data_IF_933654471575
#
_entry.id   IF_933654471575
#
_cell.length_a   1.000
_cell.length_b   1.000
_cell.length_c   1.000
_cell.angle_alpha   90.00
_cell.angle_beta   90.00
_cell.angle_gamma   90.00
#
_symmetry.space_group_name_H-M   'P 1'
#
loop_
_entity.id
_entity.type
_entity.pdbx_description
1 polymer ?
#
# COMPACT_ATOMS: atom_id res chain seq x y z
N UNK A 1 -20.01 0.39 -8.63
CA UNK A 1 -18.46 0.74 -7.81
C UNK A 1 -17.98 -0.29 -6.94
N UNK A 2 -18.58 -0.52 -5.58
CA UNK A 2 -18.50 -1.54 -4.84
C UNK A 2 -17.53 -2.89 -5.15
N UNK A 3 -18.13 -3.74 -6.74
CA UNK A 3 -18.28 -4.55 -7.32
C UNK A 3 -16.65 -4.94 -7.65
N UNK A 4 -16.44 -4.16 -8.64
CA UNK A 4 -15.15 -3.35 -9.06
C UNK A 4 -13.79 -3.91 -8.00
N UNK A 5 -14.38 -3.31 -6.68
CA UNK A 5 -13.14 -3.10 -6.06
C UNK A 5 -12.89 -4.16 -5.18
N UNK A 6 -13.86 -4.93 -4.74
CA UNK A 6 -14.34 -6.14 -4.12
C UNK A 6 -12.94 -7.34 -5.40
N UNK A 7 -13.08 -7.09 -6.58
CA UNK A 7 -13.10 -7.98 -7.91
C UNK A 7 -11.39 -7.68 -7.81
N UNK A 8 -10.62 -6.66 -7.23
CA UNK A 8 -9.41 -6.39 -7.12
C UNK A 8 -9.16 -6.70 -6.11
N UNK A 9 -9.54 -6.69 -4.95
CA UNK A 9 -9.39 -7.34 -3.72
C UNK A 9 -8.75 -8.53 -3.79
N UNK A 10 -10.24 -9.63 -4.42
CA UNK A 10 -10.18 -10.73 -4.47
C UNK A 10 -8.67 -11.14 -5.31
N UNK A 11 -8.94 -10.80 -6.47
CA UNK A 11 -7.21 -10.90 -7.28
C UNK A 11 -5.61 -10.78 -6.53
N UNK A 12 -5.90 -9.63 -5.67
CA UNK A 12 -5.09 -9.27 -5.06
C UNK A 12 -4.60 -10.56 -3.90
N UNK A 13 -5.61 -10.81 -3.50
CA UNK A 13 -5.95 -11.73 -2.02
C UNK A 13 -5.05 -12.90 -2.71
N UNK A 14 -5.61 -13.73 -3.77
CA UNK A 14 -5.15 -15.11 -4.30
C UNK A 14 -3.50 -14.55 -4.36
N UNK A 15 -3.67 -13.93 -5.95
CA UNK A 15 -2.25 -13.78 -6.31
C UNK A 15 -0.87 -13.35 -5.85
N UNK A 16 -1.25 -12.09 -5.26
CA UNK A 16 -0.12 -12.03 -4.14
C UNK A 16 0.22 -11.83 -2.71
N UNK A 17 -1.05 -11.91 -1.90
CA UNK A 17 -0.95 -12.95 -0.47
C UNK A 17 -1.26 -14.02 -0.14
N UNK A 18 -1.32 -14.24 -1.20
CA UNK A 18 -1.62 -16.62 -0.79
C UNK A 18 -0.74 -17.48 -1.40
N UNK A 19 -0.57 -16.69 -2.49
CA UNK A 19 0.61 -17.54 -3.69
C UNK A 19 1.77 -16.97 -3.51
N UNK A 20 2.21 -15.82 -3.80
CA UNK A 20 3.66 -15.14 -3.89
C UNK A 20 4.63 -15.62 -2.36
N UNK A 21 5.68 -15.67 -2.54
CA UNK A 21 6.47 -15.67 -1.18
C UNK A 21 7.13 -14.43 -1.19
N UNK A 22 7.50 -14.22 0.31
CA UNK A 22 8.35 -12.95 0.54
C UNK A 22 9.71 -13.76 1.52
N UNK A 23 10.88 -13.40 1.00
CA UNK A 23 11.67 -14.08 2.12
C UNK A 23 12.43 -12.88 3.05
N UNK A 24 11.86 -11.43 2.87
CA UNK A 24 12.10 -10.32 3.91
C UNK A 24 11.28 -9.27 3.31
N UNK A 25 11.10 -8.06 4.38
CA UNK A 25 10.40 -6.79 4.12
C UNK A 25 10.49 -6.12 2.89
N UNK A 26 11.94 -6.04 2.76
CA UNK A 26 12.36 -5.45 1.28
C UNK A 26 11.97 -6.29 0.36
N UNK A 27 12.33 -7.33 0.19
CA UNK A 27 11.71 -8.01 -1.08
C UNK A 27 9.77 -8.11 -1.20
N UNK A 28 9.09 -8.07 0.05
CA UNK A 28 7.90 -7.93 -0.16
C UNK A 28 7.63 -6.31 -0.72
N UNK A 29 8.17 -5.18 0.00
CA UNK A 29 8.08 -3.70 -0.91
C UNK A 29 8.25 -4.00 -1.99
N UNK A 30 9.40 -4.43 -2.81
CA UNK A 30 9.81 -4.58 -4.30
C UNK A 30 8.22 -5.74 -5.13
N UNK A 31 8.02 -6.53 -4.42
CA UNK A 31 7.38 -7.29 -5.30
C UNK A 31 5.80 -6.57 -5.09
N UNK A 32 5.54 -6.16 -4.02
CA UNK A 32 4.39 -5.35 -4.14
C UNK A 32 3.94 -4.00 -4.66
N UNK A 33 5.05 -3.18 -4.93
CA UNK A 33 5.51 -2.01 -6.25
C UNK A 33 5.28 -2.57 -7.31
N UNK A 34 6.23 -4.05 -7.66
CA UNK A 34 5.69 -4.81 -8.99
C UNK A 34 4.57 -4.86 -9.13
N UNK A 35 4.21 -6.32 -8.28
CA UNK A 35 2.80 -6.38 -8.44
C UNK A 35 1.90 -4.73 -8.95
N UNK A 36 1.52 -3.97 -8.29
CA UNK A 36 1.05 -2.87 -8.44
C UNK A 36 0.92 -2.29 -9.98
N UNK A 37 2.80 -1.78 -10.15
CA UNK A 37 2.61 -1.20 -11.50
C UNK A 37 2.38 -2.56 -12.57
N UNK A 38 2.41 -3.94 -12.15
CA UNK A 38 1.71 -4.64 -13.37
C UNK A 38 0.40 -4.32 -13.81
N UNK A 39 -0.59 -4.30 -12.38
CA UNK A 39 -2.15 -4.48 -12.47
C UNK A 39 -2.37 -3.05 -12.83
N UNK A 40 -1.52 -1.81 -13.07
CA UNK A 40 -2.43 -0.49 -13.57
C UNK A 40 -1.46 -0.70 -14.70
N UNK A 41 -0.67 -1.15 -15.38
CA UNK A 41 0.04 -0.47 -16.79
C UNK A 41 0.29 -1.80 -17.70
N UNK A 42 -0.11 -3.22 -17.49
CA UNK A 42 0.14 -3.89 -18.18
C UNK A 42 -1.26 -4.97 -18.14
N UNK A 43 -1.61 -5.43 -17.11
CA UNK A 43 -2.69 -6.43 -17.00
C UNK A 43 -3.88 -5.31 -17.00
N UNK A 44 -4.32 -5.94 -18.50
CA UNK A 44 -6.00 -5.79 -19.22
C UNK A 44 -7.01 -5.53 -18.40
N UNK A 45 -8.41 -4.79 -17.80
CA UNK A 45 -9.26 -5.48 -17.14
C UNK A 45 -9.90 -5.90 -18.55
N UNK A 46 -10.60 -6.86 -18.40
CA UNK A 46 -11.35 -7.48 -19.55
C UNK A 46 -13.09 -7.37 -19.12
N UNK A 47 -13.34 -6.58 -18.26
CA UNK A 47 -14.85 -6.25 -17.93
C UNK A 47 -14.72 -4.26 -18.24
N UNK A 48 -13.60 -4.03 -18.49
CA UNK A 48 -13.80 -2.89 -18.97
C UNK A 48 -12.70 -2.76 -20.33
N UNK A 49 -13.62 -3.15 -21.13
CA UNK A 49 -12.96 -3.26 -22.73
C UNK A 49 -11.63 -4.00 -23.03
N UNK A 50 -11.43 -5.00 -22.37
CA UNK A 50 -9.64 -4.79 -22.52
C UNK A 50 -8.64 -4.31 -21.90
N UNK A 51 -8.95 -2.80 -21.63
CA UNK A 51 -8.10 -2.15 -21.26
C UNK A 51 -7.12 -1.92 -19.80
N UNK A 52 -5.92 -1.63 -19.98
CA UNK A 52 -5.26 -1.60 -18.52
C UNK A 52 -6.09 -0.10 -18.11
N UNK A 53 -5.45 -0.04 -16.77
CA UNK A 53 -6.31 1.40 -16.14
C UNK A 53 -5.83 2.84 -16.56
N UNK A 54 -4.34 2.55 -17.02
CA UNK A 54 -3.29 3.84 -17.36
C UNK A 54 -4.34 4.06 -18.77
N UNK A 55 -4.47 3.11 -19.42
CA UNK A 55 -5.15 3.45 -20.89
C UNK A 55 -6.78 3.83 -20.42
N UNK A 56 -7.45 3.62 -19.39
CA UNK A 56 -9.12 3.99 -19.71
C UNK A 56 -8.19 5.49 -18.62
N UNK A 57 -7.52 5.45 -17.85
CA UNK A 57 -7.25 6.95 -17.12
C UNK A 57 -6.68 7.87 -18.59
N UNK A 58 -5.86 7.96 -19.46
CA UNK A 58 -5.46 8.46 -20.59
C UNK A 58 -6.47 8.49 -21.44
N UNK A 59 -7.53 7.74 -21.74
CA UNK A 59 -8.63 7.77 -22.36
C UNK A 59 -9.38 9.49 -22.17
N UNK A 60 -9.72 9.45 -20.59
CA UNK A 60 -10.68 9.86 -19.61
C UNK A 60 -9.89 11.52 -19.84
N UNK A 61 -8.48 11.44 -18.97
CA UNK A 61 -7.80 12.86 -18.90
C UNK A 61 -6.50 12.59 -20.09
N UNK A 62 -6.31 13.18 -21.49
CA UNK A 62 -5.53 12.91 -22.37
C UNK A 62 -4.25 13.69 -21.62
N UNK A 63 -3.15 14.58 -20.55
CA UNK A 63 -2.77 14.95 -20.02
C UNK A 63 -2.27 14.66 -18.73
N UNK A 64 -2.90 13.50 -18.55
CA UNK A 64 -2.07 12.60 -17.09
C UNK A 64 -1.18 12.42 -17.29
N UNK A 65 -0.30 12.89 -15.99
CA UNK A 65 0.91 12.19 -16.05
C UNK A 65 0.73 10.67 -15.43
N UNK A 66 1.60 10.29 -16.17
CA UNK A 66 1.85 8.34 -15.87
C UNK A 66 2.07 8.26 -14.32
N UNK A 67 2.74 9.44 -13.91
CA UNK A 67 3.53 8.79 -12.59
C UNK A 67 2.73 8.90 -11.57
N UNK A 68 1.24 9.35 -11.77
CA UNK A 68 -0.18 9.12 -10.44
C UNK A 68 -0.62 7.84 -10.54
N UNK A 69 0.09 6.73 -11.65
CA UNK A 69 -0.36 5.43 -11.53
C UNK A 69 1.13 4.30 -10.71
N UNK A 70 1.78 5.69 -10.75
CA UNK A 70 3.46 4.60 -10.17
C UNK A 70 3.26 4.48 -8.58
N UNK A 71 2.79 4.91 -7.88
CA UNK A 71 2.67 5.51 -6.14
C UNK A 71 4.01 5.32 -5.33
N UNK A 72 4.86 4.27 -5.45
CA UNK A 72 5.30 3.49 -4.82
C UNK A 72 4.63 2.56 -3.21
N UNK A 73 5.08 1.59 -2.97
CA UNK A 73 3.85 0.95 -1.71
C UNK A 73 4.74 1.66 -0.32
N UNK A 74 3.62 1.89 0.35
CA UNK A 74 4.16 3.01 1.62
C UNK A 74 4.22 1.96 2.89
N UNK A 75 5.23 2.03 3.71
CA UNK A 75 5.31 1.39 5.09
C UNK A 75 4.88 2.41 6.06
N UNK A 76 3.27 1.95 6.61
CA UNK A 76 2.39 3.20 7.27
C UNK A 76 3.03 2.46 8.87
N UNK A 77 3.81 1.93 8.46
CA UNK A 77 4.83 1.42 10.24
C UNK A 77 5.78 2.55 10.80
N UNK A 78 6.74 2.54 9.60
CA UNK A 78 7.67 3.08 9.30
C UNK A 78 7.42 4.56 9.73
N UNK A 79 6.18 5.13 9.15
CA UNK A 79 5.73 6.53 9.08
C UNK A 79 5.29 6.49 10.19
N UNK A 80 4.26 5.95 11.11
CA UNK A 80 3.74 6.54 11.96
C UNK A 80 4.95 6.25 13.25
N UNK A 81 5.98 5.36 13.22
CA UNK A 81 7.04 5.33 14.23
C UNK A 81 8.18 6.75 13.84
N UNK A 82 7.74 7.17 12.42
CA UNK A 82 8.71 8.79 12.20
C UNK A 82 8.14 9.67 12.91
N UNK A 83 6.94 9.62 12.82
CA UNK A 83 5.73 10.78 13.24
C UNK A 83 5.39 10.93 14.40
N UNK A 84 5.26 9.61 15.22
CA UNK A 84 5.43 9.56 16.94
C UNK A 84 6.14 10.19 17.81
N UNK A 85 7.73 10.20 16.98
CA UNK A 85 8.65 10.94 17.45
C UNK A 85 8.69 12.62 17.35
N UNK A 86 7.71 12.77 16.46
CA UNK A 86 7.42 14.92 16.16
C UNK A 86 6.27 15.12 17.11
N UNK A 87 5.43 14.00 17.19
CA UNK A 87 3.97 14.54 18.27
C UNK A 87 4.62 14.63 19.80
N UNK A 88 5.38 15.75 20.00
CA UNK A 88 4.39 16.28 21.53
C UNK A 88 3.01 16.43 21.86
N UNK A 89 2.77 15.56 22.13
CA UNK A 89 1.05 15.49 22.72
C UNK A 89 0.00 15.14 21.49
N UNK A 90 -0.82 14.28 21.56
CA UNK A 90 -2.11 14.01 21.29
C UNK A 90 -2.55 12.29 21.39
N UNK A 91 -3.59 12.19 22.46
CA UNK A 91 -4.11 11.35 22.26
C UNK A 91 -4.83 10.29 20.62
N UNK A 92 -3.80 10.08 20.24
CA UNK A 92 -3.62 8.80 19.12
C UNK A 92 -3.50 7.94 19.82
N UNK A 93 -4.54 6.96 20.60
CA UNK A 93 -4.27 5.64 20.94
C UNK A 93 -4.10 4.48 19.64
N UNK A 94 -3.02 5.02 18.21
CA UNK A 94 -2.80 3.20 18.36
C UNK A 94 -1.48 2.64 19.17
N UNK A 95 -2.39 2.03 20.18
CA UNK A 95 -1.37 1.32 21.32
C UNK A 95 -0.57 0.42 20.26
N UNK A 96 0.47 0.58 20.04
CA UNK A 96 1.75 -0.32 19.99
C UNK A 96 1.62 -1.00 20.93
N UNK A 97 0.75 -2.62 21.00
CA UNK A 97 1.11 -3.14 22.13
C UNK A 97 2.61 -3.62 22.64
N UNK A 98 3.70 -3.41 21.99
CA UNK A 98 5.07 -3.72 22.80
C UNK A 98 5.55 -2.18 23.58
N UNK A 99 5.01 -1.18 23.11
CA UNK A 99 5.23 0.57 23.64
C UNK A 99 5.23 -0.05 25.10
N UNK A 100 4.86 -0.90 25.90
CA UNK A 100 4.92 -0.44 27.67
C UNK A 100 5.98 -0.32 28.02
N UNK A 101 7.38 -1.41 27.35
CA UNK A 101 8.44 -2.01 27.93
C UNK A 101 9.62 -0.05 27.91
N UNK A 102 9.35 0.57 27.19
CA UNK A 102 9.93 2.57 26.97
C UNK A 102 9.45 2.99 28.06
N UNK A 103 8.19 3.00 28.56
CA UNK A 103 7.91 4.24 29.08
C UNK A 103 8.21 3.70 30.85
N UNK A 104 8.42 2.50 31.07
CA UNK A 104 8.47 2.08 32.68
C UNK A 104 9.64 2.63 33.30
N UNK A 105 10.77 2.93 32.39
CA UNK A 105 12.50 3.14 32.74
C UNK A 105 12.84 4.66 33.00
N UNK A 106 11.89 5.61 32.84
CA UNK A 106 12.02 7.11 32.57
C UNK A 106 11.10 7.39 33.64
N UNK A 107 10.56 7.05 34.82
CA UNK A 107 9.55 6.89 35.97
C UNK A 107 10.42 7.19 37.23
N UNK A 108 11.80 6.76 36.84
CA UNK A 108 12.31 6.32 38.65
C UNK A 108 13.96 6.67 38.50
N UNK A 109 13.94 7.86 37.90
CA UNK A 109 15.16 8.81 37.54
C UNK A 109 14.68 10.59 38.01
#
# INVERSE_FOLDING_TARGET
MQADVETVHNISEVEFYEIEDFSDRQDFMDKSRSYRLFCNMERPNTYKENKTPWQLAKEKVPNLDKRFLMIPPVDLDALLKKNLFSLSGGKNLLTDPYCKEALINNLYK
#
